data_IF_125794858356
#
_entry.id   IF_125794858356
#
_cell.length_a   1.000
_cell.length_b   1.000
_cell.length_c   1.000
_cell.angle_alpha   90.00
_cell.angle_beta   90.00
_cell.angle_gamma   90.00
#
_symmetry.space_group_name_H-M   'P 1'
#
loop_
_entity.id
_entity.type
_entity.pdbx_description
1 polymer ?
#
# COMPACT_ATOMS: atom_id res chain seq x y z
N UNK A 1 31.62 -22.24 -37.42
CA UNK A 1 30.20 -21.17 -38.25
C UNK A 1 28.80 -21.73 -37.35
N UNK A 2 28.63 -21.68 -35.92
CA UNK A 2 27.06 -22.43 -35.61
C UNK A 2 27.39 -21.63 -34.46
N UNK A 3 26.47 -20.68 -34.04
CA UNK A 3 26.18 -19.44 -33.13
C UNK A 3 25.71 -20.24 -31.71
N UNK A 4 26.18 -20.09 -30.42
CA UNK A 4 25.43 -20.07 -29.17
C UNK A 4 24.67 -18.99 -28.59
N UNK A 5 23.27 -19.66 -28.52
CA UNK A 5 22.04 -19.07 -27.93
C UNK A 5 20.51 -19.90 -27.18
N UNK A 6 21.02 -19.60 -25.95
CA UNK A 6 19.89 -20.36 -24.66
C UNK A 6 20.58 -20.41 -23.67
N UNK A 7 20.71 -19.69 -22.87
CA UNK A 7 21.11 -19.70 -21.23
C UNK A 7 20.85 -18.91 -20.44
N UNK A 8 20.81 -17.51 -21.52
CA UNK A 8 20.47 -16.48 -20.77
C UNK A 8 18.99 -16.00 -20.24
N UNK A 9 17.79 -16.62 -20.61
CA UNK A 9 17.15 -16.16 -20.06
C UNK A 9 16.24 -16.75 -19.03
N UNK A 10 16.91 -18.09 -18.65
CA UNK A 10 16.17 -18.83 -17.49
C UNK A 10 16.75 -18.62 -16.12
N UNK A 11 17.78 -17.61 -16.22
CA UNK A 11 18.22 -16.94 -14.56
C UNK A 11 17.67 -15.20 -14.43
N UNK A 12 17.30 -14.85 -15.46
CA UNK A 12 16.76 -13.90 -15.31
C UNK A 12 14.59 -13.91 -14.92
N UNK A 13 14.08 -15.33 -15.06
CA UNK A 13 13.10 -15.55 -15.10
C UNK A 13 13.16 -16.17 -13.43
N UNK A 14 13.91 -16.93 -13.40
CA UNK A 14 14.48 -17.04 -11.82
C UNK A 14 14.27 -16.18 -11.06
N UNK A 15 15.57 -15.14 -11.07
CA UNK A 15 15.66 -14.01 -10.01
C UNK A 15 14.30 -13.21 -10.07
N UNK A 16 13.15 -12.95 -10.87
CA UNK A 16 12.66 -12.54 -11.02
C UNK A 16 11.46 -12.66 -9.58
N UNK A 17 11.06 -14.33 -9.78
CA UNK A 17 10.19 -14.99 -8.59
C UNK A 17 10.95 -15.48 -7.79
N UNK A 18 12.31 -15.91 -7.27
CA UNK A 18 12.99 -15.60 -6.17
C UNK A 18 12.55 -14.01 -5.10
N UNK A 19 12.45 -13.42 -5.93
CA UNK A 19 12.32 -12.23 -5.45
C UNK A 19 10.91 -11.20 -5.05
N UNK A 20 10.02 -11.56 -5.75
CA UNK A 20 8.43 -11.94 -5.33
C UNK A 20 8.11 -12.46 -4.38
N UNK A 21 8.71 -14.04 -4.68
CA UNK A 21 8.79 -14.97 -3.56
C UNK A 21 9.09 -14.51 -2.07
N UNK A 22 10.30 -14.21 -2.12
CA UNK A 22 11.03 -13.63 -1.10
C UNK A 22 10.45 -12.30 -0.47
N UNK A 23 10.08 -11.18 -1.11
CA UNK A 23 8.71 -10.23 -0.74
C UNK A 23 8.22 -10.90 -0.15
N UNK A 24 7.03 -11.89 -0.64
CA UNK A 24 5.71 -12.34 -0.12
C UNK A 24 6.27 -13.66 0.84
N UNK A 25 7.08 -14.16 1.28
CA UNK A 25 7.46 -15.14 2.36
C UNK A 25 8.03 -14.03 3.10
N UNK A 26 8.88 -12.70 3.34
CA UNK A 26 9.47 -12.47 3.98
C UNK A 26 8.90 -11.40 4.62
N UNK A 27 7.39 -10.40 4.08
CA UNK A 27 5.91 -10.17 4.67
C UNK A 27 5.76 -10.93 5.60
N UNK A 28 5.69 -12.43 5.57
CA UNK A 28 5.33 -13.50 6.43
C UNK A 28 6.38 -14.05 7.58
N UNK A 29 7.51 -13.80 7.23
CA UNK A 29 8.60 -14.34 8.29
C UNK A 29 9.37 -13.09 8.41
N UNK A 30 8.87 -11.77 8.26
CA UNK A 30 10.02 -10.77 9.20
C UNK A 30 8.37 -10.21 10.18
N UNK A 31 9.23 -10.45 11.16
CA UNK A 31 8.81 -9.64 12.58
C UNK A 31 8.83 -8.26 11.91
N UNK A 32 7.65 -7.17 11.69
CA UNK A 32 7.87 -5.96 11.60
C UNK A 32 8.76 -5.16 11.49
N UNK A 33 9.66 -5.35 10.62
CA UNK A 33 10.95 -4.12 10.68
C UNK A 33 11.80 -4.78 9.47
N UNK A 34 11.18 -5.73 8.61
CA UNK A 34 11.30 -6.14 7.19
C UNK A 34 10.51 -5.73 5.73
N UNK A 35 11.29 -4.66 5.03
CA UNK A 35 10.16 -4.45 3.97
C UNK A 35 11.16 -5.00 2.52
N UNK A 36 10.57 -5.85 1.45
CA UNK A 36 11.35 -5.43 0.35
C UNK A 36 10.31 -5.25 -0.40
N UNK A 37 10.83 -4.52 -1.70
CA UNK A 37 10.66 -4.35 -2.71
C UNK A 37 11.03 -4.53 -3.83
N UNK A 38 10.71 -4.34 -4.95
CA UNK A 38 11.34 -4.96 -7.14
C UNK A 38 10.80 -3.27 -7.62
N UNK A 39 11.99 -3.09 -8.06
CA UNK A 39 12.23 -2.30 -9.50
C UNK A 39 13.41 -2.86 -10.19
N UNK A 40 12.87 -3.40 -11.23
CA UNK A 40 13.43 -3.92 -12.19
C UNK A 40 14.25 -5.40 -12.16
N UNK A 41 15.83 -4.91 -12.09
CA UNK A 41 16.80 -6.22 -11.45
C UNK A 41 17.22 -5.68 -10.24
N UNK A 42 16.34 -5.03 -9.70
CA UNK A 42 16.83 -4.24 -8.21
C UNK A 42 16.05 -4.72 -7.03
N UNK A 43 16.54 -4.77 -5.69
CA UNK A 43 15.44 -5.16 -4.72
C UNK A 43 16.11 -4.28 -3.63
N UNK A 44 14.80 -3.81 -2.73
CA UNK A 44 15.03 -2.93 -1.50
C UNK A 44 14.89 -3.68 -0.89
N UNK A 45 15.38 -3.33 0.55
CA UNK A 45 15.20 -4.18 1.88
C UNK A 45 15.78 -3.22 2.86
N UNK A 46 14.37 -3.35 4.05
CA UNK A 46 15.00 -2.57 5.39
C UNK A 46 15.15 -3.37 6.69
N UNK A 47 16.31 -2.57 7.50
CA UNK A 47 16.59 -3.13 8.52
C UNK A 47 16.45 -1.88 10.05
N UNK A 48 15.87 -2.26 10.93
CA UNK A 48 15.66 -1.23 12.19
C UNK A 48 16.03 -2.26 13.01
N UNK A 49 16.74 -0.90 14.37
CA UNK A 49 16.62 -0.83 15.40
C UNK A 49 15.27 -1.40 16.35
N UNK A 50 15.27 -2.00 17.16
CA UNK A 50 14.29 -2.08 18.51
C UNK A 50 13.21 -0.51 18.43
N UNK A 51 11.83 -0.54 18.13
CA UNK A 51 10.82 0.74 18.94
C UNK A 51 11.38 0.69 20.33
N UNK A 52 11.37 2.31 20.42
CA UNK A 52 11.54 3.18 21.80
C UNK A 52 10.27 3.71 22.17
N UNK A 53 9.36 3.74 22.91
CA UNK A 53 8.32 3.98 22.87
C UNK A 53 8.17 5.36 23.95
N UNK A 54 9.25 5.64 24.69
CA UNK A 54 9.38 6.77 25.44
C UNK A 54 10.28 7.93 24.77
N UNK A 55 9.95 8.80 24.18
CA UNK A 55 10.95 9.55 23.50
C UNK A 55 10.38 11.10 23.38
N UNK A 56 10.84 12.12 24.23
CA UNK A 56 10.32 13.44 24.49
C UNK A 56 10.77 13.59 23.16
N UNK A 57 9.60 14.44 22.67
CA UNK A 57 9.19 15.29 21.14
C UNK A 57 10.58 16.15 21.46
N UNK A 58 11.60 15.66 20.63
CA UNK A 58 12.16 16.56 19.64
C UNK A 58 11.86 17.53 18.92
N UNK A 59 12.44 18.67 18.61
CA UNK A 59 11.35 19.82 17.97
C UNK A 59 11.24 19.49 16.33
N UNK A 60 9.81 19.41 16.35
CA UNK A 60 8.77 18.67 14.69
C UNK A 60 8.70 17.30 15.00
N UNK A 61 8.79 16.48 15.80
CA UNK A 61 8.20 15.44 16.28
C UNK A 61 6.64 15.48 17.02
N UNK A 62 5.72 14.43 16.09
CA UNK A 62 4.45 14.39 16.92
C UNK A 62 4.52 13.68 18.15
N UNK A 63 3.75 14.37 19.21
CA UNK A 63 3.86 13.73 20.62
C UNK A 63 2.72 12.09 20.55
N UNK A 64 3.64 11.42 21.16
CA UNK A 64 3.00 9.94 21.13
C UNK A 64 3.32 8.55 20.11
N UNK A 65 3.80 9.39 18.97
CA UNK A 65 4.31 8.25 17.68
C UNK A 65 5.77 7.83 18.14
N UNK A 66 5.69 6.68 18.51
CA UNK A 66 7.21 5.83 18.84
C UNK A 66 7.92 5.98 18.11
N UNK A 67 9.31 5.80 18.64
CA UNK A 67 10.96 5.88 17.48
C UNK A 67 11.61 4.91 17.50
N UNK A 68 11.68 5.05 15.79
CA UNK A 68 13.34 4.42 16.13
C UNK A 68 14.46 4.62 15.67
N UNK A 69 15.49 4.28 16.25
CA UNK A 69 16.76 4.71 16.24
C UNK A 69 17.25 5.01 14.81
N UNK A 70 17.42 4.18 14.79
CA UNK A 70 18.24 3.61 13.10
C UNK A 70 17.18 2.81 11.87
N UNK A 71 16.44 3.05 11.03
CA UNK A 71 16.01 2.29 10.04
C UNK A 71 16.96 3.09 9.19
N UNK A 72 17.29 1.59 7.99
CA UNK A 72 18.28 1.63 7.08
C UNK A 72 17.83 1.05 6.04
N UNK A 73 17.22 1.78 4.73
CA UNK A 73 17.19 1.04 3.60
C UNK A 73 17.95 1.20 2.69
N UNK A 74 18.50 -0.57 2.23
CA UNK A 74 19.38 -0.90 1.47
C UNK A 74 18.64 -1.29 0.09
N UNK A 75 19.37 -1.07 -0.91
CA UNK A 75 19.39 -0.88 -2.51
C UNK A 75 20.28 -2.20 -2.73
N UNK A 76 19.70 -3.60 -3.35
CA UNK A 76 20.82 -4.57 -3.71
C UNK A 76 20.02 -4.62 -5.30
N UNK A 77 21.24 -5.73 -6.05
CA UNK A 77 21.27 -6.30 -6.95
C UNK A 77 20.52 -7.37 -7.08
N UNK A 78 19.61 -8.04 -7.79
CA UNK A 78 19.13 -9.19 -7.60
C UNK A 78 19.83 -10.56 -8.25
N UNK A 79 20.88 -10.34 -8.80
CA UNK A 79 21.57 -11.49 -9.69
C UNK A 79 22.53 -12.29 -8.75
N UNK A 80 23.15 -10.96 -8.28
CA UNK A 80 24.53 -11.51 -6.89
C UNK A 80 23.94 -11.53 -5.34
N UNK A 81 22.85 -10.45 -5.22
CA UNK A 81 22.95 -10.03 -3.76
C UNK A 81 23.47 -8.84 -3.19
N UNK A 82 24.42 -8.04 -3.89
CA UNK A 82 25.11 -7.29 -3.78
C UNK A 82 24.63 -5.82 -3.38
N UNK A 83 24.78 -5.54 -1.89
CA UNK A 83 23.91 -3.80 -1.76
C UNK A 83 24.96 -2.56 -2.42
N UNK A 84 24.01 -1.95 -3.17
CA UNK A 84 24.69 -1.19 -4.43
C UNK A 84 24.60 0.07 -3.23
N UNK A 85 23.37 -0.02 -2.70
CA UNK A 85 23.41 1.71 -2.27
C UNK A 85 22.46 1.82 -0.88
N UNK A 86 22.58 2.48 0.38
CA UNK A 86 21.98 2.87 1.44
C UNK A 86 21.60 4.10 1.82
N UNK A 87 19.93 3.93 2.59
CA UNK A 87 19.56 5.18 3.13
C UNK A 87 18.91 5.08 4.20
N UNK A 88 19.34 6.11 5.28
CA UNK A 88 19.52 6.01 6.66
C UNK A 88 18.72 7.15 7.47
N UNK A 89 17.74 6.54 7.93
CA UNK A 89 16.36 7.76 8.63
C UNK A 89 16.47 7.35 10.22
N UNK A 90 17.00 8.37 10.83
CA UNK A 90 17.12 8.11 12.44
C UNK A 90 16.41 8.94 13.56
N UNK A 91 16.21 8.68 14.58
CA UNK A 91 14.64 8.89 15.00
C UNK A 91 13.28 9.15 14.56
N UNK A 92 12.94 8.31 13.78
CA UNK A 92 11.62 8.37 13.01
C UNK A 92 10.83 6.86 12.95
N UNK A 93 9.46 7.10 12.71
CA UNK A 93 8.58 5.76 13.05
C UNK A 93 8.10 5.59 11.00
N UNK A 94 8.94 4.79 10.81
CA UNK A 94 8.86 4.34 9.53
C UNK A 94 7.68 3.18 9.50
N UNK A 95 5.90 3.16 9.34
CA UNK A 95 5.54 1.98 9.32
C UNK A 95 5.85 0.81 8.33
N UNK A 96 6.74 -0.31 8.78
CA UNK A 96 7.12 -1.38 7.66
C UNK A 96 6.13 -2.68 7.62
N UNK A 97 4.91 -2.62 8.59
CA UNK A 97 4.19 -3.75 8.85
C UNK A 97 2.99 -3.61 7.40
N UNK A 98 3.26 -4.91 6.71
CA UNK A 98 2.29 -4.62 5.32
C UNK A 98 2.99 -3.63 4.30
N UNK A 99 4.02 -3.45 4.58
CA UNK A 99 4.26 -1.90 3.72
C UNK A 99 3.90 -0.78 3.73
N UNK A 100 3.03 -0.17 4.82
CA UNK A 100 2.29 0.87 4.74
C UNK A 100 3.31 1.96 4.77
N UNK A 101 4.01 2.06 5.10
CA UNK A 101 5.12 3.52 4.66
C UNK A 101 6.02 3.55 3.89
N UNK A 102 5.85 2.76 3.20
CA UNK A 102 6.47 2.47 1.67
C UNK A 102 5.93 2.26 0.31
N UNK A 103 6.40 2.84 -0.30
CA UNK A 103 5.25 2.81 -1.99
C UNK A 103 6.53 3.21 -2.88
N UNK A 104 6.26 2.55 -3.80
CA UNK A 104 7.16 2.28 -5.18
C UNK A 104 6.35 2.30 -6.64
N UNK A 105 6.55 3.75 -7.08
CA UNK A 105 6.02 3.78 -8.65
C UNK A 105 6.93 3.98 -9.80
N UNK A 106 7.09 2.67 -10.26
CA UNK A 106 7.91 2.80 -11.31
C UNK A 106 9.94 2.91 -10.72
N UNK A 107 10.10 4.17 -10.94
CA UNK A 107 11.56 3.79 -9.87
C UNK A 107 11.54 5.24 -9.41
N UNK A 108 10.23 5.76 -8.94
CA UNK A 108 10.12 6.33 -7.91
C UNK A 108 9.71 5.81 -6.45
N UNK A 109 10.58 6.09 -5.55
CA UNK A 109 10.51 4.94 -4.05
C UNK A 109 9.70 6.61 -3.21
N UNK A 110 8.68 6.06 -2.51
CA UNK A 110 8.49 7.18 -1.49
C UNK A 110 8.20 6.59 -0.21
N UNK A 111 8.69 7.08 1.10
CA UNK A 111 9.14 6.82 2.07
C UNK A 111 8.33 8.01 2.95
N UNK A 112 7.36 7.09 3.86
CA UNK A 112 6.72 7.63 4.82
C UNK A 112 6.99 8.03 5.98
N UNK A 113 7.41 9.31 6.67
CA UNK A 113 7.75 9.68 8.22
C UNK A 113 6.39 10.22 8.66
N UNK A 114 6.17 8.99 9.58
CA UNK A 114 4.98 9.47 10.53
C UNK A 114 5.37 10.35 11.31
N UNK A 115 6.52 10.20 12.00
CA UNK A 115 7.14 10.84 12.98
C UNK A 115 7.25 12.54 13.01
N UNK A 116 7.74 13.00 11.68
CA UNK A 116 8.03 14.35 10.82
C UNK A 116 7.13 14.59 10.14
N UNK A 117 5.76 13.84 10.03
CA UNK A 117 4.64 13.91 8.70
C UNK A 117 5.04 14.78 7.26
N UNK A 118 6.04 13.57 7.06
CA UNK A 118 6.98 13.88 5.66
C UNK A 118 6.76 12.21 4.96
N UNK A 119 6.90 13.26 3.67
CA UNK A 119 6.97 11.99 2.50
C UNK A 119 8.46 12.19 2.05
N UNK A 120 9.60 11.42 2.01
CA UNK A 120 10.74 11.31 1.32
C UNK A 120 10.20 10.32 0.36
N UNK A 121 10.90 11.33 -1.37
CA UNK A 121 10.82 10.84 -2.45
C UNK A 121 11.67 10.67 -3.09
N UNK A 122 12.70 9.30 -3.19
CA UNK A 122 13.54 8.68 -3.73
C UNK A 122 13.60 8.48 -4.98
N UNK A 123 14.83 8.42 -6.05
CA UNK A 123 14.61 8.32 -7.44
C UNK A 123 15.52 7.15 -7.24
N UNK A 124 15.29 5.41 -7.60
CA UNK A 124 16.39 4.82 -8.34
C UNK A 124 16.62 4.92 -9.29
N UNK A 125 17.62 5.21 -9.65
CA UNK A 125 18.60 5.17 -10.87
C UNK A 125 19.44 4.25 -11.57
N UNK A 126 19.48 3.52 -12.57
CA UNK A 126 19.69 2.49 -13.27
C UNK A 126 21.69 2.22 -12.71
N UNK A 127 21.93 3.22 -12.35
CA UNK A 127 23.57 3.46 -12.13
C UNK A 127 23.47 2.38 -10.74
N UNK A 128 22.50 2.45 -9.74
CA UNK A 128 22.56 1.24 -8.46
C UNK A 128 22.38 2.44 -7.39
N UNK A 129 21.86 3.67 -7.49
CA UNK A 129 21.82 4.49 -6.31
C UNK A 129 20.69 5.32 -6.37
N UNK A 130 20.66 6.08 -4.90
CA UNK A 130 19.49 6.20 -4.33
C UNK A 130 19.47 7.65 -3.84
N UNK A 131 18.82 8.57 -5.31
CA UNK A 131 18.67 9.93 -5.38
C UNK A 131 17.78 10.55 -4.47
N UNK A 132 17.85 11.51 -3.69
CA UNK A 132 16.54 12.38 -2.81
C UNK A 132 16.37 13.08 -4.22
N UNK A 133 15.00 13.20 -4.24
CA UNK A 133 14.21 13.84 -5.29
C UNK A 133 13.69 15.10 -4.68
N UNK A 134 13.02 14.88 -3.99
CA UNK A 134 12.03 15.73 -2.64
C UNK A 134 11.45 14.73 -1.50
N UNK A 135 10.86 16.11 -0.69
CA UNK A 135 10.56 15.80 0.43
C UNK A 135 9.23 17.13 0.78
N UNK A 136 7.93 15.95 0.62
CA UNK A 136 6.77 16.62 1.20
C UNK A 136 6.03 16.20 2.69
N UNK A 137 5.62 18.26 2.71
CA UNK A 137 5.40 18.04 4.67
C UNK A 137 5.76 18.75 5.38
N UNK A 138 6.96 19.81 5.94
CA UNK A 138 6.69 21.00 6.53
C UNK A 138 7.12 22.15 5.66
N UNK A 139 7.88 21.71 4.98
CA UNK A 139 8.32 22.81 3.75
C UNK A 139 7.81 21.63 2.04
N UNK A 140 7.41 22.95 1.21
CA UNK A 140 7.33 22.49 -0.31
C UNK A 140 8.09 22.96 -1.24
N UNK A 141 9.22 23.48 -0.31
CA UNK A 141 10.47 24.09 -1.26
C UNK A 141 11.53 24.14 -0.28
N UNK A 142 12.92 23.79 -0.98
CA UNK A 142 13.80 23.42 -0.78
C UNK A 142 14.47 24.83 0.45
N UNK A 143 13.94 26.17 -0.57
CA UNK A 143 14.53 27.12 0.34
C UNK A 143 13.48 27.91 1.29
N UNK A 144 12.32 26.89 1.62
CA UNK A 144 11.32 27.48 2.93
C UNK A 144 11.81 27.41 3.95
N UNK A 145 12.82 26.66 4.33
CA UNK A 145 13.28 26.75 5.63
C UNK A 145 14.11 27.81 6.09
N UNK A 146 15.07 28.22 5.06
CA UNK A 146 15.67 29.38 5.03
C UNK A 146 14.83 30.52 5.56
N UNK A 147 13.72 30.90 4.49
CA UNK A 147 12.51 31.63 4.88
C UNK A 147 11.98 31.99 6.00
N UNK A 148 11.26 30.47 6.72
CA UNK A 148 11.02 30.76 7.91
C UNK A 148 11.52 30.76 8.77
N UNK A 149 12.97 30.69 8.96
CA UNK A 149 13.74 30.72 9.56
C UNK A 149 14.19 32.46 10.19
N UNK A 150 14.23 32.96 8.80
CA UNK A 150 14.45 35.12 8.64
C UNK A 150 13.28 35.10 9.36
N UNK A 151 12.13 34.66 9.74
CA UNK A 151 10.88 35.49 10.17
C UNK A 151 10.68 34.56 11.16
N UNK A 152 11.18 33.77 12.17
CA UNK A 152 10.34 32.96 13.17
C UNK A 152 11.37 33.82 14.18
N UNK A 153 12.17 34.67 14.12
CA UNK A 153 12.72 35.45 14.85
C UNK A 153 11.77 36.92 15.38
N UNK A 154 10.52 37.15 14.75
CA UNK A 154 9.84 38.06 15.02
C UNK A 154 8.27 37.56 15.67
N UNK A 155 8.44 36.29 15.77
CA UNK A 155 6.82 35.87 16.85
C UNK A 155 7.21 35.20 17.75
N UNK A 156 7.38 35.67 18.87
CA UNK A 156 6.35 34.73 19.98
C UNK A 156 5.97 33.71 19.81
N UNK A 157 6.85 32.49 19.93
CA UNK A 157 6.18 31.17 20.84
C UNK A 157 4.82 30.33 19.43
N UNK A 158 4.34 31.10 18.52
CA UNK A 158 3.57 30.66 17.65
C UNK A 158 4.05 29.89 16.60
N UNK A 159 3.82 28.54 16.30
CA UNK A 159 4.45 27.69 15.09
C UNK A 159 3.87 27.93 13.50
N UNK A 160 4.65 28.72 13.01
CA UNK A 160 3.65 28.97 11.68
C UNK A 160 3.72 27.90 10.95
N UNK A 161 1.87 27.65 10.78
CA UNK A 161 1.28 26.83 9.57
C UNK A 161 1.95 26.64 8.39
N UNK A 162 2.69 25.65 8.12
CA UNK A 162 3.71 25.89 6.44
C UNK A 162 3.53 24.83 5.73
N UNK A 163 4.42 24.75 4.73
CA UNK A 163 4.07 23.41 3.75
C UNK A 163 2.89 23.20 3.38
N UNK A 164 2.58 21.63 3.30
CA UNK A 164 1.32 20.64 2.98
C UNK A 164 0.02 20.87 3.56
N UNK A 165 0.40 21.38 4.48
CA UNK A 165 -0.46 21.47 5.98
C UNK A 165 -1.57 23.03 5.35
N UNK A 166 -0.03 24.21 5.66
CA UNK A 166 -0.78 25.21 4.72
C UNK A 166 -1.51 25.28 3.58
N UNK A 167 -1.24 24.63 2.41
CA UNK A 167 -1.90 24.16 1.15
C UNK A 167 -2.84 23.93 1.34
N UNK A 168 -2.80 22.96 1.97
CA UNK A 168 -4.23 22.16 2.77
C UNK A 168 -5.56 22.86 2.95
N UNK A 169 -5.41 23.54 3.83
CA UNK A 169 -5.73 24.46 4.71
C UNK A 169 -6.19 25.87 3.62
N UNK A 170 -5.46 26.60 2.63
CA UNK A 170 -5.84 27.94 1.82
C UNK A 170 -6.78 27.06 0.56
N UNK A 171 -6.27 25.59 0.64
CA UNK A 171 -7.70 24.90 -0.84
C UNK A 171 -8.41 24.58 0.26
N UNK A 172 -8.79 24.69 1.52
CA UNK A 172 -10.51 24.42 1.90
C UNK A 172 -10.95 25.80 2.17
N UNK A 173 -10.24 26.47 2.50
CA UNK A 173 -10.93 27.78 2.28
C UNK A 173 -11.41 28.34 1.13
N UNK A 174 -10.16 28.19 0.03
CA UNK A 174 -10.79 28.98 -1.33
C UNK A 174 -12.14 28.39 -1.85
N UNK A 175 -12.36 27.35 -1.27
CA UNK A 175 -13.06 25.81 -1.99
C UNK A 175 -14.44 26.74 -1.20
N UNK A 176 -14.81 26.73 -0.07
CA UNK A 176 -15.95 27.46 0.60
C UNK A 176 -15.79 28.56 0.24
N UNK A 177 -14.81 29.81 -0.06
CA UNK A 177 -14.83 30.74 0.04
C UNK A 177 -16.17 31.05 -1.65
N UNK A 178 -15.69 30.37 -2.50
CA UNK A 178 -15.74 30.68 -4.17
C UNK A 178 -17.11 29.54 -4.13
N UNK A 179 -17.54 29.17 -3.19
CA UNK A 179 -18.97 28.58 -3.23
C UNK A 179 -20.08 29.39 -3.41
N UNK A 180 -20.51 29.95 -2.46
CA UNK A 180 -21.00 31.56 -2.00
C UNK A 180 -20.91 32.92 -3.07
N UNK A 181 -21.93 33.23 -3.80
CA UNK A 181 -21.55 34.81 -4.52
C UNK A 181 -21.93 35.78 -3.62
N UNK A 182 -23.21 35.73 -2.84
CA UNK A 182 -23.60 36.75 -1.75
C UNK A 182 -22.43 36.76 -0.50
N UNK A 183 -22.04 37.85 -0.16
CA UNK A 183 -21.05 38.22 1.27
C UNK A 183 -21.56 37.74 2.42
N UNK A 184 -22.61 38.02 2.83
CA UNK A 184 -23.17 37.94 4.13
C UNK A 184 -23.57 36.62 4.23
N UNK A 185 -23.89 35.51 2.81
CA UNK A 185 -24.31 34.20 3.39
C UNK A 185 -22.66 33.08 3.25
N UNK A 186 -21.76 33.90 2.83
CA UNK A 186 -20.45 33.36 2.19
C UNK A 186 -19.96 33.07 3.60
N UNK A 187 -19.76 34.32 4.64
CA UNK A 187 -19.34 34.38 5.97
C UNK A 187 -20.05 33.38 7.16
N UNK A 188 -21.46 33.38 6.85
CA UNK A 188 -22.11 32.47 7.27
C UNK A 188 -21.44 31.12 7.02
N UNK A 189 -21.61 30.83 5.80
CA UNK A 189 -21.05 29.39 5.48
C UNK A 189 -19.39 29.30 5.61
N UNK A 190 -18.64 29.84 5.47
CA UNK A 190 -17.69 29.50 6.11
C UNK A 190 -17.09 29.87 7.52
N UNK A 191 -17.62 30.20 8.29
CA UNK A 191 -18.26 30.16 9.81
C UNK A 191 -18.38 28.48 10.50
N UNK A 192 -19.46 28.10 9.01
CA UNK A 192 -19.94 26.84 9.64
C UNK A 192 -19.55 25.47 9.89
N UNK A 193 -18.55 25.76 8.04
CA UNK A 193 -17.88 24.25 6.95
C UNK A 193 -16.61 25.07 7.58
N UNK A 194 -15.53 25.71 7.65
CA UNK A 194 -14.04 26.15 7.84
C UNK A 194 -13.67 26.54 9.38
N UNK A 195 -14.16 27.27 9.53
CA UNK A 195 -14.09 27.76 11.03
C UNK A 195 -14.50 26.90 12.54
N UNK A 196 -15.74 26.31 11.95
CA UNK A 196 -15.88 25.52 13.01
C UNK A 196 -15.06 24.09 13.18
N UNK A 197 -14.50 24.26 11.68
CA UNK A 197 -13.55 22.46 11.81
C UNK A 197 -12.52 22.49 11.64
N UNK A 198 -11.90 23.98 12.23
CA UNK A 198 -10.87 24.89 12.10
C UNK A 198 -9.69 23.90 12.46
N UNK A 199 -9.51 23.00 14.35
CA UNK A 199 -8.98 22.70 14.82
C UNK A 199 -9.24 20.98 14.45
N UNK A 200 -10.11 20.34 13.82
CA UNK A 200 -10.13 19.46 13.06
C UNK A 200 -9.11 19.33 12.12
N UNK A 201 -8.68 20.15 11.09
CA UNK A 201 -7.82 20.12 9.94
C UNK A 201 -6.53 20.32 10.41
N UNK A 202 -6.16 21.33 11.84
CA UNK A 202 -5.13 21.69 12.25
C UNK A 202 -4.43 20.07 12.41
N UNK A 203 -5.25 19.39 13.31
CA UNK A 203 -4.94 17.97 13.78
C UNK A 203 -4.96 16.58 12.56
N UNK A 204 -4.78 17.28 11.44
CA UNK A 204 -4.77 15.98 10.18
C UNK A 204 -3.51 15.60 10.54
N UNK A 205 -3.49 14.40 10.45
CA UNK A 205 -2.14 14.05 10.20
C UNK A 205 -2.22 12.91 9.19
N UNK A 206 -0.85 12.97 8.14
CA UNK A 206 -0.62 12.13 7.20
C UNK A 206 -0.61 10.81 7.79
N UNK A 207 -1.36 9.89 7.08
CA UNK A 207 -1.06 8.61 7.55
C UNK A 207 -1.99 7.67 6.51
N UNK A 208 -1.53 6.13 6.04
CA UNK A 208 -2.11 5.40 4.72
C UNK A 208 -2.96 5.09 6.04
N UNK A 209 -4.42 5.10 5.39
CA UNK A 209 -6.14 4.26 6.16
C UNK A 209 -5.33 2.94 6.15
N UNK A 210 -5.93 2.71 7.29
CA UNK A 210 -5.81 1.23 7.47
C UNK A 210 -7.68 0.79 7.81
N UNK A 211 -8.07 -1.03 7.91
CA UNK A 211 -9.42 -1.58 7.80
C UNK A 211 -9.96 -1.12 9.99
N UNK A 212 -8.83 -0.99 10.26
CA UNK A 212 -9.18 -0.31 11.63
C UNK A 212 -9.37 1.03 12.32
N UNK A 213 -9.73 1.63 11.05
CA UNK A 213 -9.92 3.55 11.05
C UNK A 213 -10.73 3.67 10.46
N UNK A 214 -12.00 2.60 10.28
CA UNK A 214 -13.33 2.93 10.09
C UNK A 214 -14.09 4.07 10.79
N UNK A 215 -13.27 3.80 12.02
CA UNK A 215 -14.59 5.04 13.60
C UNK A 215 -14.05 6.47 13.05
N UNK A 216 -13.18 6.63 12.66
CA UNK A 216 -12.73 7.92 12.80
C UNK A 216 -12.51 8.63 10.65
N UNK A 217 -12.78 9.77 10.92
CA UNK A 217 -13.21 10.28 9.32
C UNK A 217 -11.75 10.50 8.66
N UNK A 218 -11.53 10.31 7.82
CA UNK A 218 -10.55 9.87 6.75
C UNK A 218 -10.76 10.92 5.64
N UNK A 219 -9.82 11.95 5.02
CA UNK A 219 -9.82 12.56 4.10
C UNK A 219 -8.53 11.84 3.22
N UNK A 220 -9.13 12.06 1.50
CA UNK A 220 -8.10 12.06 0.41
C UNK A 220 -7.75 13.31 -0.04
N UNK A 221 -6.36 13.56 0.00
CA UNK A 221 -5.67 14.69 -0.85
C UNK A 221 -5.40 14.61 -2.36
N UNK A 222 -5.34 15.06 -3.18
CA UNK A 222 -4.27 15.00 -4.80
C UNK A 222 -3.98 16.11 -4.47
N UNK A 223 -2.36 15.55 -4.49
CA UNK A 223 -1.16 16.92 -4.44
C UNK A 223 -0.51 16.68 -5.47
N UNK A 224 -0.03 17.93 -6.38
CA UNK A 224 0.97 17.76 -6.90
C UNK A 224 2.09 18.25 -6.63
N UNK A 225 3.15 17.22 -6.59
CA UNK A 225 4.54 17.84 -6.40
C UNK A 225 5.57 18.71 -7.03
N UNK A 226 4.99 18.47 -8.01
CA UNK A 226 5.41 19.46 -9.13
C UNK A 226 4.87 20.87 -8.85
N UNK A 227 3.92 21.41 -8.94
CA UNK A 227 3.33 23.01 -8.65
C UNK A 227 3.08 23.23 -7.20
N UNK A 228 3.31 22.52 -5.85
CA UNK A 228 2.98 22.56 -5.01
C UNK A 228 1.80 22.66 -4.62
N UNK A 229 0.49 22.21 -5.69
CA UNK A 229 -0.81 22.62 -5.40
C UNK A 229 -1.67 21.53 -4.90
N UNK A 230 -2.51 21.67 -3.94
CA UNK A 230 -3.89 20.75 -3.99
C UNK A 230 -4.58 20.64 -4.55
N UNK A 231 -5.03 19.64 -5.51
CA UNK A 231 -5.74 19.85 -6.93
C UNK A 231 -7.24 19.58 -6.40
N UNK A 232 -7.66 18.10 -5.11
CA UNK A 232 -8.73 17.97 -4.91
C UNK A 232 -8.73 17.42 -3.36
N UNK A 233 -9.58 17.32 -2.61
CA UNK A 233 -9.56 17.31 -1.07
C UNK A 233 -11.09 16.41 -0.90
N UNK A 234 -11.19 15.09 -1.04
CA UNK A 234 -12.68 14.17 -0.18
C UNK A 234 -12.41 13.63 0.78
N UNK A 235 -13.60 13.35 0.99
CA UNK A 235 -13.72 12.98 2.18
C UNK A 235 -14.07 11.21 1.84
N UNK A 236 -13.79 10.41 2.75
CA UNK A 236 -13.85 8.83 2.53
C UNK A 236 -14.73 8.06 2.16
N UNK A 237 -16.29 9.03 2.29
CA UNK A 237 -17.36 8.55 2.34
C UNK A 237 -18.19 8.94 1.08
N UNK A 238 -17.57 10.08 0.17
CA UNK A 238 -17.62 11.12 -0.91
C UNK A 238 -18.31 9.88 -2.40
N UNK A 239 -19.25 10.08 -3.13
CA UNK A 239 -19.52 8.98 -3.99
C UNK A 239 -18.70 9.89 -5.30
N UNK A 240 -18.26 11.13 -5.70
CA UNK A 240 -16.99 11.41 -6.49
C UNK A 240 -15.87 10.85 -6.44
N UNK A 241 -15.40 10.89 -5.35
CA UNK A 241 -14.03 9.71 -4.85
C UNK A 241 -14.46 7.98 -5.46
N UNK A 242 -15.30 7.85 -5.25
CA UNK A 242 -15.34 6.57 -5.54
C UNK A 242 -16.01 6.82 -7.24
N UNK A 243 -16.50 7.43 -8.10
CA UNK A 243 -16.20 7.70 -9.30
C UNK A 243 -14.55 7.59 -9.82
N UNK A 244 -13.82 8.99 -9.40
CA UNK A 244 -13.07 8.61 -9.67
C UNK A 244 -11.98 7.55 -9.55
N UNK A 245 -12.22 6.68 -8.66
CA UNK A 245 -11.76 5.15 -8.16
C UNK A 245 -11.88 4.16 -9.62
N UNK A 246 -13.52 4.39 -9.55
CA UNK A 246 -13.97 3.20 -10.57
C UNK A 246 -13.15 3.73 -11.98
N UNK A 247 -12.75 4.60 -12.54
CA UNK A 247 -12.52 5.50 -14.01
C UNK A 247 -11.32 4.87 -13.91
N UNK A 248 -10.59 5.50 -12.70
CA UNK A 248 -8.94 5.60 -12.63
C UNK A 248 -7.99 4.15 -11.84
N UNK A 249 -9.04 3.25 -11.69
CA UNK A 249 -8.35 2.24 -10.50
C UNK A 249 -7.10 1.49 -11.10
N UNK A 250 -6.90 1.19 -12.46
CA UNK A 250 -5.56 0.80 -12.83
C UNK A 250 -4.35 1.86 -12.56
N UNK A 251 -4.55 3.02 -12.33
CA UNK A 251 -3.55 3.84 -11.80
C UNK A 251 -3.60 4.00 -10.71
N UNK A 252 -4.31 3.47 -9.30
CA UNK A 252 -4.06 3.18 -8.05
C UNK A 252 -3.51 1.96 -7.77
N UNK A 253 -2.95 1.23 -8.38
CA UNK A 253 -1.96 0.08 -8.33
C UNK A 253 -0.62 0.43 -9.16
N UNK A 254 0.12 0.15 -8.68
CA UNK A 254 1.90 0.46 -8.96
C UNK A 254 1.84 -0.76 -9.65
N UNK A 255 1.09 -1.48 -10.41
CA UNK A 255 1.59 -2.69 -11.17
C UNK A 255 2.92 -1.87 -12.45
N UNK A 256 3.82 -2.57 -12.50
CA UNK A 256 4.84 -2.72 -14.39
C UNK A 256 3.95 -2.98 -15.12
N UNK A 257 3.29 -2.30 -15.70
CA UNK A 257 2.40 -2.66 -17.12
C UNK A 257 3.35 -3.20 -17.92
N UNK A 258 4.59 -3.03 -17.93
CA UNK A 258 5.75 -3.58 -18.79
C UNK A 258 5.49 -4.90 -18.76
N UNK A 259 5.34 -5.57 -17.71
CA UNK A 259 5.59 -7.14 -17.13
C UNK A 259 4.44 -7.77 -17.71
N UNK A 260 4.70 -9.04 -18.17
CA UNK A 260 3.89 -9.71 -19.32
C UNK A 260 2.86 -10.44 -18.01
N UNK A 261 3.27 -10.63 -17.04
CA UNK A 261 2.55 -11.30 -16.09
C UNK A 261 1.70 -10.43 -15.45
N UNK A 262 1.70 -9.00 -14.64
CA UNK A 262 0.82 -8.62 -14.86
C UNK A 262 -0.58 -8.19 -15.55
N UNK A 263 -0.52 -8.34 -16.37
CA UNK A 263 -1.67 -9.18 -17.59
C UNK A 263 -2.98 -9.83 -16.92
N UNK A 264 -2.35 -10.84 -16.32
CA UNK A 264 -3.00 -11.85 -15.34
C UNK A 264 -3.75 -11.21 -13.84
N UNK A 265 -3.38 -10.23 -13.88
CA UNK A 265 -3.99 -9.45 -12.83
C UNK A 265 -5.41 -8.54 -13.13
N UNK A 266 -6.70 -9.48 -12.41
CA UNK A 266 -7.64 -9.20 -12.88
C UNK A 266 -8.67 -7.82 -12.11
N UNK A 267 -8.75 -6.73 -12.65
CA UNK A 267 -9.55 -5.71 -12.47
C UNK A 267 -10.82 -5.41 -13.36
N UNK A 268 -11.61 -4.39 -12.47
CA UNK A 268 -13.38 -4.48 -13.33
C UNK A 268 -12.88 -3.34 -14.46
N UNK A 269 -11.88 -3.04 -14.65
CA UNK A 269 -11.57 -2.08 -16.05
C UNK A 269 -10.97 -3.41 -16.98
N UNK A 270 -10.66 -4.58 -16.80
CA UNK A 270 -9.97 -5.66 -17.42
C UNK A 270 -10.46 -6.60 -17.59
N UNK A 271 -11.15 -6.93 -16.67
CA UNK A 271 -11.99 -8.18 -16.84
C UNK A 271 -13.46 -8.20 -16.00
N UNK A 272 -14.46 -8.94 -17.38
CA UNK A 272 -15.71 -8.80 -17.07
C UNK A 272 -16.31 -9.48 -15.53
N UNK A 273 -15.88 -10.07 -15.50
CA UNK A 273 -16.25 -11.06 -14.55
C UNK A 273 -16.01 -10.53 -13.23
N UNK A 274 -14.69 -9.70 -13.07
CA UNK A 274 -14.44 -8.64 -12.20
C UNK A 274 -15.33 -7.67 -11.93
N UNK A 275 -15.82 -7.01 -12.94
CA UNK A 275 -16.78 -5.84 -13.15
C UNK A 275 -18.33 -6.74 -12.54
N UNK A 276 -18.65 -7.75 -13.13
CA UNK A 276 -19.86 -8.19 -12.56
C UNK A 276 -19.98 -8.38 -10.68
N UNK A 277 -18.91 -9.19 -10.50
CA UNK A 277 -18.82 -9.19 -9.01
C UNK A 277 -18.77 -7.75 -8.34
N UNK A 278 -18.23 -6.74 -9.01
CA UNK A 278 -18.41 -5.26 -8.10
C UNK A 278 -19.36 -4.29 -8.39
N UNK A 279 -20.02 -5.13 -9.32
CA UNK A 279 -21.54 -4.70 -9.46
C UNK A 279 -22.51 -5.00 -8.53
N UNK A 280 -22.34 -6.98 -8.66
CA UNK A 280 -23.12 -7.67 -7.46
C UNK A 280 -22.65 -7.32 -5.91
N UNK A 281 -21.72 -6.84 -5.94
CA UNK A 281 -21.48 -6.09 -4.14
C UNK A 281 -22.21 -4.62 -3.97
N UNK A 282 -22.04 -3.51 -5.33
CA UNK A 282 -22.53 -2.51 -5.08
C UNK A 282 -24.03 -2.80 -4.80
N UNK A 283 -24.60 -3.72 -5.83
CA UNK A 283 -26.17 -3.67 -5.73
C UNK A 283 -26.61 -3.92 -4.18
N UNK A 284 -25.54 -5.38 -3.88
CA UNK A 284 -26.33 -5.90 -2.51
C UNK A 284 -25.71 -5.06 -1.03
N UNK A 285 -24.73 -3.82 -1.61
CA UNK A 285 -24.62 -3.14 -0.70
C UNK A 285 -25.99 -1.92 0.29
N UNK A 286 -26.20 -2.38 1.66
CA UNK A 286 -27.21 -1.30 1.93
C UNK A 286 -27.05 -0.09 2.09
N UNK A 287 -25.88 1.08 1.69
CA UNK A 287 -25.99 2.12 1.72
C UNK A 287 -24.90 2.44 0.80
N UNK A 288 -24.80 3.29 -0.35
CA UNK A 288 -23.55 3.74 -1.22
C UNK A 288 -22.38 4.14 -0.40
N UNK A 289 -22.68 4.85 0.54
CA UNK A 289 -21.78 5.42 1.41
C UNK A 289 -20.72 4.41 2.09
N UNK A 290 -21.15 3.59 2.91
CA UNK A 290 -20.68 2.27 3.64
C UNK A 290 -20.19 1.28 2.38
N UNK A 291 -20.51 1.30 1.46
CA UNK A 291 -19.35 0.75 0.24
C UNK A 291 -18.51 1.50 -0.51
N UNK A 292 -18.73 2.70 -0.51
CA UNK A 292 -17.43 3.87 -1.04
C UNK A 292 -16.30 3.68 0.28
N UNK A 293 -16.91 3.99 1.80
CA UNK A 293 -16.34 3.72 2.87
C UNK A 293 -14.85 1.77 2.59
N UNK A 294 -15.52 1.31 2.23
CA UNK A 294 -15.14 -0.34 2.17
C UNK A 294 -14.25 -0.22 1.04
N UNK A 295 -14.22 0.25 0.14
CA UNK A 295 -13.31 0.37 -1.41
C UNK A 295 -12.48 1.32 -0.52
N UNK A 296 -12.56 2.48 -0.51
CA UNK A 296 -11.76 3.30 -0.12
C UNK A 296 -10.34 3.26 0.98
N UNK A 297 -10.82 1.81 1.90
CA UNK A 297 -10.29 1.29 3.10
C UNK A 297 -8.83 0.53 2.41
N UNK A 298 -8.88 -0.05 0.94
CA UNK A 298 -7.65 0.01 0.49
C UNK A 298 -7.10 0.93 -0.19
N UNK A 299 -7.38 1.78 -0.30
CA UNK A 299 -6.50 3.05 -0.93
C UNK A 299 -5.54 3.23 0.23
N UNK A 300 -4.19 4.36 -0.34
CA UNK A 300 -3.67 3.63 -1.41
C UNK A 300 -3.33 2.24 -1.30
N UNK A 301 -3.25 1.73 -2.78
CA UNK A 301 -2.91 0.57 -2.82
C UNK A 301 -1.43 0.71 -2.29
N UNK A 302 -0.73 -0.72 -1.81
CA UNK A 302 0.76 -1.00 -1.70
C UNK A 302 0.66 -2.04 -3.08
N UNK A 303 1.98 -1.61 -3.26
CA UNK A 303 2.88 -2.11 -4.33
C UNK A 303 2.79 -3.63 -4.27
N UNK A 304 2.36 -4.87 -5.24
CA UNK A 304 2.12 -5.88 -5.09
C UNK A 304 1.34 -6.47 -4.26
N UNK A 305 0.54 -5.19 -4.00
CA UNK A 305 -0.86 -6.15 -3.08
C UNK A 305 -1.30 -7.62 -4.01
N UNK A 306 -1.30 -7.46 -5.22
CA UNK A 306 -2.10 -8.58 -6.03
C UNK A 306 -1.25 -9.43 -6.80
N UNK A 307 -1.60 -10.59 -6.28
CA UNK A 307 -0.43 -11.44 -7.24
C UNK A 307 -0.99 -11.81 -8.40
N UNK A 308 0.66 -11.79 -9.26
CA UNK A 308 0.06 -11.90 -10.99
C UNK A 308 -0.19 -13.33 -11.38
N UNK A 309 -0.80 -13.97 -10.86
CA UNK A 309 -0.34 -15.48 -10.75
C UNK A 309 -1.79 -16.14 -11.71
N UNK A 310 -1.65 -16.63 -13.16
CA UNK A 310 -2.26 -17.16 -13.77
C UNK A 310 -3.93 -18.12 -13.13
N UNK A 311 -3.55 -18.80 -11.79
CA UNK A 311 -4.63 -18.83 -11.23
C UNK A 311 -5.51 -18.31 -10.27
N UNK A 312 -4.87 -16.82 -10.49
CA UNK A 312 -6.11 -15.65 -10.19
C UNK A 312 -6.69 -14.95 -11.29
N UNK A 313 -6.97 -15.34 -12.53
CA UNK A 313 -7.35 -14.91 -13.91
C UNK A 313 -8.69 -15.26 -13.48
N UNK A 314 -9.40 -14.25 -13.31
CA UNK A 314 -10.78 -14.42 -13.34
C UNK A 314 -11.63 -15.14 -14.67
N UNK A 315 -10.74 -14.47 -15.66
CA UNK A 315 -11.10 -15.59 -16.89
C UNK A 315 -10.60 -16.63 -17.08
N UNK A 316 -10.00 -17.49 -16.56
CA UNK A 316 -9.49 -18.69 -16.36
C UNK A 316 -10.26 -19.74 -15.30
N UNK A 317 -10.42 -18.89 -14.35
CA UNK A 317 -10.78 -20.04 -13.56
C UNK A 317 -12.01 -18.95 -12.61
N UNK A 318 -12.92 -20.26 -11.97
CA UNK A 318 -14.08 -19.91 -10.73
C UNK A 318 -13.26 -20.59 -9.60
N UNK A 319 -13.71 -19.73 -8.45
CA UNK A 319 -12.72 -20.12 -7.17
C UNK A 319 -13.65 -19.32 -6.07
N UNK A 320 -13.45 -19.77 -4.96
CA UNK A 320 -14.41 -18.93 -3.73
C UNK A 320 -13.34 -17.69 -3.26
N UNK A 321 -13.38 -16.16 -3.83
CA UNK A 321 -13.06 -15.08 -3.27
C UNK A 321 -12.81 -15.35 -1.71
N UNK A 322 -14.06 -15.53 -0.80
CA UNK A 322 -13.55 -15.44 0.50
C UNK A 322 -12.65 -16.32 1.18
N UNK A 323 -12.43 -17.14 0.62
CA UNK A 323 -11.57 -18.47 0.47
C UNK A 323 -10.16 -18.43 0.22
N UNK A 324 -9.76 -17.40 -0.47
CA UNK A 324 -9.06 -17.11 -1.42
C UNK A 324 -8.70 -16.18 -2.67
N UNK A 325 -7.86 -15.53 -2.52
CA UNK A 325 -7.39 -13.69 -3.60
C UNK A 325 -6.20 -13.85 -4.06
N UNK A 326 -6.58 -12.99 -5.25
CA UNK A 326 -5.11 -12.71 -5.63
C UNK A 326 -5.01 -11.63 -4.70
N UNK A 327 -5.27 -10.58 -3.81
CA UNK A 327 -4.89 -9.79 -3.28
C UNK A 327 -4.30 -10.29 -1.84
N UNK A 328 -2.89 -9.96 -1.65
CA UNK A 328 -2.19 -10.29 -0.24
C UNK A 328 -3.36 -10.14 1.12
N UNK A 329 -4.19 -11.43 1.81
CA UNK A 329 -4.57 -10.62 2.81
C UNK A 329 -4.61 -12.50 3.51
N UNK A 330 -4.80 -12.43 4.79
CA UNK A 330 -5.26 -13.25 5.88
C UNK A 330 -6.70 -13.50 5.56
N UNK A 331 -6.48 -15.00 5.29
CA UNK A 331 -8.41 -15.76 5.41
C UNK A 331 -8.46 -16.61 6.05
N UNK A 332 -10.03 -16.58 6.75
CA UNK A 332 -10.20 -18.00 7.77
C UNK A 332 -9.98 -19.17 6.92
N UNK A 333 -9.23 -19.91 7.25
CA UNK A 333 -8.79 -21.48 7.21
C UNK A 333 -9.69 -22.45 7.14
N UNK A 334 -10.06 -22.85 5.80
CA UNK A 334 -11.04 -23.90 5.70
C UNK A 334 -10.62 -25.26 5.88
N UNK A 335 -11.09 -26.51 6.48
CA UNK A 335 -11.16 -27.72 6.31
C UNK A 335 -11.31 -28.13 5.32
N UNK A 336 -12.29 -27.71 4.00
CA UNK A 336 -12.78 -28.06 3.01
C UNK A 336 -12.10 -27.49 1.93
N UNK A 337 -11.31 -28.95 0.74
CA UNK A 337 -10.59 -28.18 -0.53
C UNK A 337 -11.24 -27.06 -1.34
N UNK A 338 -10.43 -25.81 -1.45
CA UNK A 338 -10.71 -24.83 -2.51
C UNK A 338 -10.45 -25.01 -3.60
N UNK A 339 -11.82 -25.13 -4.57
CA UNK A 339 -12.23 -25.90 -5.60
C UNK A 339 -11.56 -24.65 -6.81
N UNK A 340 -10.80 -24.96 -7.52
CA UNK A 340 -10.40 -24.18 -8.91
C UNK A 340 -11.56 -25.07 -9.96
N UNK A 341 -12.34 -24.03 -10.64
CA UNK A 341 -13.58 -24.30 -11.85
C UNK A 341 -12.92 -23.79 -13.04
N UNK A 342 -13.09 -24.56 -14.68
CA UNK A 342 -12.63 -23.81 -15.61
C UNK A 342 -14.05 -22.90 -15.76
N UNK A 343 -13.44 -22.02 -15.99
CA UNK A 343 -14.49 -21.14 -16.54
C UNK A 343 -14.71 -21.15 -18.32
N UNK A 344 -13.86 -21.36 -19.20
CA UNK A 344 -14.29 -21.80 -20.30
C UNK A 344 -15.26 -23.69 -20.80
N UNK A 345 -14.95 -24.09 -19.40
CA UNK A 345 -15.98 -25.57 -19.54
C UNK A 345 -16.72 -25.27 -18.36
N UNK A 346 -17.59 -24.72 -18.19
CA UNK A 346 -18.36 -24.95 -16.41
C UNK A 346 -18.68 -26.14 -16.00
N UNK A 347 -18.73 -26.31 -14.67
CA UNK A 347 -18.52 -27.58 -14.58
C UNK A 347 -17.10 -28.83 -14.20
N UNK A 348 -16.21 -28.29 -14.69
CA UNK A 348 -14.98 -29.23 -15.16
C UNK A 348 -14.03 -28.31 -14.02
N UNK A 349 -14.21 -29.21 -12.93
CA UNK A 349 -12.81 -29.05 -11.59
C UNK A 349 -11.47 -29.28 -12.34
N UNK A 350 -10.52 -28.14 -12.29
CA UNK A 350 -9.76 -28.24 -12.88
C UNK A 350 -8.75 -28.84 -11.62
N UNK A 351 -8.59 -28.51 -10.63
CA UNK A 351 -7.37 -28.27 -9.60
C UNK A 351 -8.28 -28.14 -7.84
N UNK A 352 -7.89 -28.89 -7.00
CA UNK A 352 -8.30 -28.54 -5.53
C UNK A 352 -7.18 -28.18 -4.41
N UNK A 353 -7.22 -27.02 -3.89
CA UNK A 353 -5.96 -26.55 -2.89
C UNK A 353 -6.72 -27.14 -1.30
N UNK A 354 -6.05 -28.12 -0.61
CA UNK A 354 -6.53 -28.28 0.69
C UNK A 354 -5.49 -27.44 1.89
N UNK A 355 -5.80 -26.65 2.33
CA UNK A 355 -4.91 -25.43 2.92
C UNK A 355 -4.82 -26.40 4.52
N UNK A 356 -5.48 -27.10 4.79
CA UNK A 356 -5.81 -28.14 6.37
C UNK A 356 -4.70 -29.50 6.03
N UNK A 357 -4.46 -29.66 7.38
CA UNK A 357 -3.49 -30.85 7.85
C UNK A 357 -4.40 -31.76 7.15
N UNK A 358 -3.90 -33.26 6.72
CA UNK A 358 -4.24 -34.93 6.16
C UNK A 358 -4.67 -35.15 7.10
N UNK A 359 -3.93 -35.08 8.50
CA UNK A 359 -4.49 -35.84 10.27
C UNK A 359 -5.81 -35.24 10.00
N UNK A 360 -6.80 -36.47 10.63
CA UNK A 360 -7.65 -36.31 10.96
C UNK A 360 -7.71 -36.48 12.76
N UNK A 361 -7.85 -35.04 13.23
CA UNK A 361 -6.99 -35.22 14.77
C UNK A 361 -7.83 -33.85 15.17
N UNK A 362 -8.87 -34.01 16.17
CA UNK A 362 -9.91 -33.55 16.60
C UNK A 362 -9.13 -31.99 17.52
N UNK A 363 -9.29 -31.60 16.63
CA UNK A 363 -8.94 -29.81 17.30
C UNK A 363 -9.80 -28.92 16.28
N UNK A 364 -10.72 -28.91 15.97
CA UNK A 364 -11.44 -27.97 15.30
C UNK A 364 -12.08 -26.88 15.81
N UNK A 365 -11.60 -26.19 17.03
CA UNK A 365 -11.74 -25.37 18.16
C UNK A 365 -11.04 -24.17 17.62
N UNK A 366 -9.77 -24.34 17.04
CA UNK A 366 -9.07 -23.10 16.85
C UNK A 366 -9.13 -22.19 15.72
N UNK A 367 -9.36 -20.80 15.89
CA UNK A 367 -9.21 -20.26 14.67
C UNK A 367 -8.60 -19.76 13.70
N UNK A 368 -7.89 -20.78 12.91
CA UNK A 368 -6.66 -20.62 11.29
C UNK A 368 -7.11 -19.75 10.93
N UNK A 369 -6.17 -18.78 10.32
CA UNK A 369 -6.13 -18.13 9.56
C UNK A 369 -4.95 -18.60 8.00
N UNK A 370 -5.74 -18.65 7.11
CA UNK A 370 -4.25 -18.90 5.59
C UNK A 370 -4.10 -18.15 5.65
N UNK A 371 -2.34 -17.80 4.87
CA UNK A 371 -2.73 -16.85 3.01
C UNK A 371 -1.92 -17.62 2.51
N UNK A 372 -2.13 -17.32 1.28
CA UNK A 372 -1.84 -18.32 0.09
C UNK A 372 -0.64 -17.30 -1.13
N UNK A 373 0.31 -17.65 -1.77
CA UNK A 373 1.52 -17.42 -2.34
C UNK A 373 1.46 -18.43 -3.15
N UNK A 374 1.16 -17.90 -4.64
CA UNK A 374 0.92 -18.48 -5.79
C UNK A 374 2.32 -17.80 -6.86
N UNK A 375 3.18 -18.92 -7.70
CA UNK A 375 4.14 -18.42 -8.20
C UNK A 375 3.20 -17.59 -9.67
N UNK A 376 4.03 -16.73 -10.10
CA UNK A 376 3.28 -16.43 -11.15
C UNK A 376 3.66 -17.15 -12.60
N UNK A 377 4.35 -18.50 -12.51
CA UNK A 377 4.39 -19.03 -13.87
C UNK A 377 4.30 -20.72 -13.44
N UNK A 378 5.39 -20.88 -12.68
CA UNK A 378 5.28 -22.29 -11.71
C UNK A 378 4.01 -22.71 -11.33
N UNK A 379 4.15 -24.10 -12.12
CA UNK A 379 2.27 -24.87 -11.00
C UNK A 379 3.11 -25.15 -9.72
N UNK A 380 3.23 -24.15 -8.67
CA UNK A 380 3.95 -24.01 -7.52
C UNK A 380 2.89 -22.82 -7.11
N UNK A 381 2.22 -23.60 -5.64
CA UNK A 381 1.82 -22.18 -4.81
C UNK A 381 1.76 -22.77 -2.98
N UNK A 382 2.02 -21.89 -2.07
CA UNK A 382 2.73 -22.38 -1.13
C UNK A 382 1.23 -21.60 -0.11
N UNK A 383 0.62 -22.34 1.00
CA UNK A 383 -0.72 -21.96 1.84
C UNK A 383 0.40 -22.19 3.14
N UNK A 384 0.06 -21.21 4.18
CA UNK A 384 0.63 -21.03 5.13
C UNK A 384 -0.32 -20.66 6.61
N UNK A 385 -0.09 -21.32 7.23
CA UNK A 385 -1.51 -21.23 7.97
C UNK A 385 -1.08 -21.22 9.60
N UNK A 386 -1.95 -20.19 10.05
CA UNK A 386 -1.36 -19.43 11.63
C UNK A 386 -2.59 -19.51 12.18
N UNK A 387 -2.07 -20.57 13.53
CA UNK A 387 -2.70 -20.89 14.52
C UNK A 387 -3.14 -19.56 15.60
N UNK A 388 -4.06 -18.82 16.15
CA UNK A 388 -4.33 -18.21 17.15
C UNK A 388 -3.37 -19.12 18.70
N UNK A 389 -2.25 -18.31 18.80
CA UNK A 389 -1.75 -18.78 19.98
C UNK A 389 -0.89 -19.89 20.10
N UNK A 390 0.48 -20.26 20.77
CA UNK A 390 0.70 -21.39 20.98
C UNK A 390 1.16 -22.36 19.73
N UNK A 391 0.83 -22.21 18.88
CA UNK A 391 0.82 -23.20 17.69
C UNK A 391 2.34 -23.01 16.54
N UNK A 392 2.74 -23.92 16.12
CA UNK A 392 4.18 -23.81 15.32
C UNK A 392 3.22 -23.63 13.95
N UNK A 393 3.48 -22.21 13.01
CA UNK A 393 2.86 -21.98 11.85
C UNK A 393 3.42 -23.22 10.88
N UNK A 394 2.44 -23.59 10.53
CA UNK A 394 2.19 -25.21 9.29
C UNK A 394 2.54 -24.43 8.00
N UNK A 395 3.63 -24.73 7.03
CA UNK A 395 3.58 -24.24 5.54
C UNK A 395 3.48 -25.62 4.63
N UNK A 396 2.18 -25.60 3.80
CA UNK A 396 2.08 -26.38 2.74
C UNK A 396 2.24 -25.85 1.35
N UNK A 397 3.20 -26.82 0.83
CA UNK A 397 3.82 -26.69 -0.72
C UNK A 397 2.91 -27.49 -1.43
N UNK A 398 2.25 -26.96 -2.66
CA UNK A 398 1.38 -26.99 -3.08
C UNK A 398 1.92 -27.47 -5.05
N UNK A 399 2.33 -28.56 -5.71
CA UNK A 399 2.65 -28.78 -6.86
C UNK A 399 1.57 -28.98 -7.77
N UNK A 400 1.50 -28.79 -8.58
CA UNK A 400 0.82 -29.61 -9.71
C UNK A 400 1.69 -29.86 -11.02
N UNK A 401 1.05 -30.81 -11.20
CA UNK A 401 1.98 -32.27 -12.21
C UNK A 401 1.76 -32.00 -13.26
#
# INVERSE_FOLDING_TARGET
>A
MVCPRKQRGLTASLSSSIVYHLQQAVSLFAKSSFCILRVRDLAYSTTSTAQTNDVSAIEGAINGVPSIERITFHLLRLEDGVILDEKVYYNDFINLVHSMGVFLYEDLLCIMSLRYQAIHILQIRESGNLVNIRMIGPFCHEDDELFLNSHVQVAEGKTFLSGVKQRLLSYIFRKHWSEEADQIVRIQYLKRKFYFHFQDYIDLIMWKVSRSTDQHTSFFAVYNMETTEIITFYQNSTEELYDLFEQLYDHFHAASRNSLHANFISSHSNNIYAFEQLCTIKNNAGSLSQFVKKMATSLPYTCQSQSPSPYFDLSLFRYDEKLISATDRLRHSTEHPIKFISRRQPHILKFKIKPGPETSGSDARSKRVSSFLFHPYLPLAISIQQTSFMQPTVVNIHFRR
#
